data_IF_313722838408
#
_entry.id   IF_313722838408
#
_cell.length_a   1.000
_cell.length_b   1.000
_cell.length_c   1.000
_cell.angle_alpha   90.00
_cell.angle_beta   90.00
_cell.angle_gamma   90.00
#
_symmetry.space_group_name_H-M   'P 1'
#
loop_
_entity.id
_entity.type
_entity.pdbx_description
1 polymer ?
#
# COMPACT_ATOMS: atom_id res chain seq x y z
N UNK A 1 -15.79 -51.75 19.36
CA UNK A 1 -15.05 -50.56 19.58
C UNK A 1 -15.85 -49.42 18.66
N UNK A 2 -16.04 -48.24 18.57
CA UNK A 2 -16.65 -48.16 17.92
C UNK A 2 -15.80 -46.75 17.40
N UNK A 3 -15.34 -46.69 16.06
CA UNK A 3 -14.65 -45.75 15.75
C UNK A 3 -14.87 -44.25 15.40
N UNK A 4 -14.95 -43.38 15.94
CA UNK A 4 -15.47 -42.04 15.90
C UNK A 4 -15.46 -41.49 14.58
N UNK A 5 -16.72 -40.91 14.45
CA UNK A 5 -17.13 -40.04 12.85
C UNK A 5 -15.86 -39.12 13.62
N UNK A 6 -15.07 -39.20 12.47
CA UNK A 6 -13.83 -37.91 12.67
C UNK A 6 -15.13 -36.43 11.62
N UNK A 7 -15.17 -35.84 12.46
CA UNK A 7 -16.37 -34.54 12.42
C UNK A 7 -15.76 -33.75 11.29
N UNK A 8 -15.13 -33.94 9.83
CA UNK A 8 -14.92 -33.31 8.89
C UNK A 8 -16.15 -31.77 8.74
N UNK A 9 -15.45 -30.59 9.77
CA UNK A 9 -16.17 -29.25 9.44
C UNK A 9 -15.88 -29.07 8.26
N UNK A 10 -17.41 -29.15 7.29
CA UNK A 10 -17.40 -28.50 6.39
C UNK A 10 -16.73 -27.21 6.08
N UNK A 11 -15.89 -26.43 5.53
CA UNK A 11 -15.59 -25.26 5.13
C UNK A 11 -16.41 -24.75 4.82
N UNK A 12 -17.30 -24.04 4.76
CA UNK A 12 -18.56 -23.55 4.73
C UNK A 12 -17.78 -22.50 3.46
N UNK A 13 -17.92 -22.53 1.99
CA UNK A 13 -18.00 -21.51 0.92
C UNK A 13 -17.91 -20.54 1.72
N UNK A 14 -16.92 -19.74 2.06
CA UNK A 14 -17.30 -18.78 2.67
C UNK A 14 -16.95 -17.79 1.35
N UNK A 15 -18.16 -16.76 1.29
CA UNK A 15 -18.29 -16.33 -0.14
C UNK A 15 -17.14 -15.20 0.20
N UNK A 16 -16.92 -14.48 -1.29
CA UNK A 16 -15.87 -13.87 -1.07
C UNK A 16 -16.49 -12.53 -1.60
N UNK A 17 -15.70 -11.65 -0.46
CA UNK A 17 -16.15 -10.11 -0.37
C UNK A 17 -15.99 -9.37 -1.67
N UNK A 18 -17.05 -9.16 -1.73
CA UNK A 18 -17.04 -8.26 -3.01
C UNK A 18 -17.28 -6.58 -3.26
N UNK A 19 -17.04 -5.41 -4.09
CA UNK A 19 -17.29 -4.05 -3.95
C UNK A 19 -18.75 -3.86 -3.70
N UNK A 20 -19.59 -4.66 -4.27
CA UNK A 20 -20.86 -4.57 -4.27
C UNK A 20 -21.34 -5.14 -2.80
N UNK A 21 -20.56 -5.98 -2.25
CA UNK A 21 -21.39 -6.08 -0.23
C UNK A 21 -21.10 -4.80 0.35
N UNK A 22 -20.34 -3.91 -0.09
CA UNK A 22 -20.28 -2.34 0.58
C UNK A 22 -20.85 -1.44 -0.02
N UNK A 23 -20.76 -0.98 -1.43
CA UNK A 23 -20.87 -0.10 -2.30
C UNK A 23 -22.53 -0.79 -2.89
N UNK A 24 -23.06 0.07 -3.10
CA UNK A 24 -24.44 -0.47 -3.71
C UNK A 24 -24.48 0.99 -5.44
N UNK A 25 -24.30 2.23 -4.92
CA UNK A 25 -23.96 3.57 -5.62
C UNK A 25 -23.09 4.07 -5.56
N UNK A 26 -22.76 5.01 -6.34
CA UNK A 26 -21.21 5.93 -5.79
C UNK A 26 -22.23 7.54 -5.22
N UNK A 27 -23.19 7.82 -5.20
CA UNK A 27 -23.87 8.86 -5.16
C UNK A 27 -23.68 9.55 -3.78
N UNK A 28 -23.11 8.29 -2.94
CA UNK A 28 -22.72 9.05 -1.41
C UNK A 28 -21.31 9.00 -0.94
N UNK A 29 -20.33 8.66 -2.03
CA UNK A 29 -19.12 8.13 -1.95
C UNK A 29 -18.43 9.59 -1.65
N UNK A 30 -17.87 9.63 -0.34
CA UNK A 30 -16.77 11.01 -0.07
C UNK A 30 -15.92 10.43 1.00
N UNK A 31 -14.74 10.80 1.28
CA UNK A 31 -13.71 10.57 2.28
C UNK A 31 -14.32 9.99 3.25
N UNK A 32 -15.56 10.33 3.72
CA UNK A 32 -16.21 9.67 5.52
C UNK A 32 -16.47 8.32 5.26
N UNK A 33 -17.04 7.99 3.86
CA UNK A 33 -17.62 6.90 3.20
C UNK A 33 -16.91 5.64 2.95
N UNK A 34 -15.95 6.46 1.98
CA UNK A 34 -14.59 5.61 1.99
C UNK A 34 -13.71 5.28 3.37
N UNK A 35 -13.64 6.00 3.93
CA UNK A 35 -12.88 5.54 5.39
C UNK A 35 -13.49 4.26 6.12
N UNK A 36 -15.53 4.26 6.53
CA UNK A 36 -15.96 4.00 7.01
C UNK A 36 -15.76 1.89 6.24
N UNK A 37 -15.64 2.26 5.07
CA UNK A 37 -15.30 0.91 4.53
C UNK A 37 -13.82 0.27 4.67
N UNK A 38 -12.52 0.89 4.49
CA UNK A 38 -11.56 0.79 4.93
C UNK A 38 -11.38 0.24 6.03
N UNK A 39 -12.57 0.66 7.50
CA UNK A 39 -12.02 0.05 8.89
C UNK A 39 -13.19 -1.15 8.68
N UNK A 40 -13.82 -1.07 8.07
CA UNK A 40 -14.66 -2.61 8.51
C UNK A 40 -13.65 -3.76 7.64
N UNK A 41 -12.73 -3.49 6.32
CA UNK A 41 -12.29 -4.17 5.77
C UNK A 41 -11.12 -4.55 6.82
N UNK A 42 -10.68 -3.73 7.62
CA UNK A 42 -9.55 -3.78 8.85
C UNK A 42 -9.84 -4.61 9.63
N UNK A 43 -10.86 -4.90 10.06
CA UNK A 43 -12.25 -5.95 11.30
C UNK A 43 -11.56 -7.11 10.39
N UNK A 44 -11.49 -7.70 9.15
CA UNK A 44 -11.47 -8.92 8.53
C UNK A 44 -9.77 -9.12 9.32
N UNK A 45 -8.76 -9.06 9.33
CA UNK A 45 -7.43 -9.11 10.14
C UNK A 45 -5.82 -8.33 9.13
N UNK A 46 -5.29 -9.15 9.18
CA UNK A 46 -3.64 -8.37 8.24
C UNK A 46 -3.96 -8.08 6.65
N UNK A 47 -3.62 -8.02 6.13
CA UNK A 47 -3.44 -7.41 4.47
C UNK A 47 -3.60 -8.72 3.69
N UNK A 48 -2.83 -9.52 4.23
CA UNK A 48 -2.77 -11.10 4.01
C UNK A 48 -4.07 -12.00 3.94
N UNK A 49 -4.99 -11.83 5.20
CA UNK A 49 -6.37 -12.00 5.07
C UNK A 49 -7.21 -11.81 5.20
N UNK A 50 -7.46 -9.92 4.39
CA UNK A 50 -8.21 -9.47 3.70
C UNK A 50 -8.27 -10.13 2.33
N UNK A 51 -7.01 -9.99 1.59
CA UNK A 51 -6.42 -10.23 0.26
C UNK A 51 -7.08 -11.87 0.25
N UNK A 52 -7.48 -12.58 1.23
CA UNK A 52 -7.86 -14.42 0.81
C UNK A 52 -9.03 -14.05 0.83
N UNK A 53 -9.55 -13.12 1.18
CA UNK A 53 -11.34 -12.96 1.65
C UNK A 53 -11.49 -12.12 0.88
N UNK A 54 -11.69 -11.56 0.14
CA UNK A 54 -12.35 -10.27 -0.46
C UNK A 54 -11.54 -10.55 -1.87
N UNK A 55 -12.50 -10.22 -3.12
CA UNK A 55 -12.50 -10.12 -4.81
C UNK A 55 -11.01 -9.37 -4.57
N UNK A 56 -10.82 -9.48 -5.56
CA UNK A 56 -9.35 -9.07 -6.78
C UNK A 56 -9.77 -7.33 -6.47
N UNK A 57 -10.65 -7.07 -6.91
CA UNK A 57 -10.71 -5.51 -6.96
C UNK A 57 -11.37 -5.03 -5.88
N UNK A 58 -12.13 -5.43 -4.69
CA UNK A 58 -11.87 -5.32 -3.48
C UNK A 58 -10.90 -4.64 -2.67
N UNK A 59 -9.99 -5.84 -2.66
CA UNK A 59 -8.09 -5.82 -2.59
C UNK A 59 -7.98 -4.55 -2.85
N UNK A 60 -8.08 -4.51 -3.99
CA UNK A 60 -7.54 -3.00 -4.98
C UNK A 60 -8.20 -2.21 -4.29
N UNK A 61 -9.61 -1.32 -3.76
CA UNK A 61 -9.65 -0.74 -3.41
C UNK A 61 -9.50 -0.49 -2.15
N UNK A 62 -9.17 -1.31 -1.12
CA UNK A 62 -8.37 -1.17 -0.20
C UNK A 62 -7.22 -0.49 -0.02
N UNK A 63 -6.40 -1.49 -1.30
CA UNK A 63 -4.98 -0.72 -1.20
C UNK A 63 -4.98 0.65 -1.58
N UNK A 64 -5.67 1.15 -2.66
CA UNK A 64 -5.88 2.60 -3.01
C UNK A 64 -6.34 3.57 -2.08
N UNK A 65 -7.65 2.97 -1.30
CA UNK A 65 -7.88 3.75 0.06
C UNK A 65 -7.06 3.91 0.74
N UNK A 66 -6.37 3.23 1.33
CA UNK A 66 -5.06 3.30 2.18
C UNK A 66 -3.64 4.07 2.04
N UNK A 67 -3.11 4.12 0.54
CA UNK A 67 -2.25 4.69 -0.30
C UNK A 67 -2.73 6.04 -0.26
N UNK A 68 -3.96 5.93 -0.78
CA UNK A 68 -3.95 7.48 -0.82
C UNK A 68 -4.47 8.29 0.84
N UNK A 69 -4.90 7.53 1.26
CA UNK A 69 -5.51 8.20 2.63
C UNK A 69 -3.83 8.23 4.01
N UNK A 70 -2.94 7.66 3.83
CA UNK A 70 -1.90 7.45 4.14
C UNK A 70 -0.79 8.85 3.66
N UNK A 71 -0.69 8.95 2.12
CA UNK A 71 -0.23 9.81 1.58
C UNK A 71 -0.57 11.35 1.81
N UNK A 72 -1.92 11.45 2.10
CA UNK A 72 -2.60 13.06 2.32
C UNK A 72 -2.16 12.86 4.34
N UNK A 73 -1.57 11.97 4.72
CA UNK A 73 -1.39 12.47 6.31
C UNK A 73 0.73 12.43 6.07
N UNK A 74 1.20 11.66 5.37
CA UNK A 74 2.62 11.44 6.26
C UNK A 74 3.45 11.35 4.42
N UNK A 75 2.90 12.16 2.97
CA UNK A 75 3.51 11.66 1.87
C UNK A 75 4.03 10.01 1.79
N UNK A 76 4.70 10.45 0.43
CA UNK A 76 5.41 8.78 0.01
C UNK A 76 6.61 8.56 0.72
N UNK A 77 7.26 9.10 1.35
CA UNK A 77 8.18 8.26 2.31
C UNK A 77 7.32 8.04 3.32
N UNK A 78 6.61 8.15 4.22
CA UNK A 78 5.97 7.74 5.30
C UNK A 78 4.54 6.89 4.72
N UNK A 79 4.38 6.74 3.87
CA UNK A 79 3.82 4.82 3.11
C UNK A 79 4.44 4.16 3.39
N UNK A 80 5.93 4.63 2.43
CA UNK A 80 6.74 3.46 2.15
C UNK A 80 7.12 3.37 3.76
N UNK A 81 7.88 3.96 5.07
CA UNK A 81 8.55 3.67 5.95
C UNK A 81 7.62 3.15 7.15
N UNK A 82 6.22 3.52 7.01
CA UNK A 82 5.34 3.47 8.36
C UNK A 82 4.16 2.27 7.54
N UNK A 83 4.19 2.13 6.08
CA UNK A 83 3.13 1.45 5.90
C UNK A 83 3.83 0.44 4.71
N UNK A 84 4.58 -0.44 5.30
CA UNK A 84 5.65 -1.29 4.23
C UNK A 84 4.90 -2.32 3.80
N UNK A 85 3.49 -3.06 4.72
CA UNK A 85 2.85 -3.88 3.57
C UNK A 85 2.20 -3.58 2.10
N UNK A 86 1.74 -2.23 2.36
CA UNK A 86 1.23 -1.65 1.27
C UNK A 86 1.94 -1.31 0.20
N UNK A 87 3.15 -1.42 0.20
CA UNK A 87 4.31 -0.93 -0.49
C UNK A 87 4.16 -2.46 -2.09
N UNK A 88 4.13 -3.80 -1.48
CA UNK A 88 3.66 -4.18 -2.57
C UNK A 88 3.03 -4.57 -3.67
N UNK A 89 1.93 -3.86 -3.18
CA UNK A 89 0.84 -3.40 -3.71
C UNK A 89 0.34 -2.77 -4.74
N UNK A 90 0.91 -1.77 -4.02
CA UNK A 90 0.69 -0.16 -5.15
C UNK A 90 1.18 0.16 -6.54
N UNK A 91 1.96 0.14 -6.74
CA UNK A 91 2.14 -0.46 -8.36
C UNK A 91 0.66 -0.91 -9.12
N UNK A 92 0.04 -2.42 -8.93
CA UNK A 92 -0.81 -2.99 -9.09
C UNK A 92 -2.37 -1.67 -8.61
N UNK A 93 -2.50 -1.32 -7.60
CA UNK A 93 -3.67 -0.23 -7.38
C UNK A 93 -3.41 1.08 -8.21
N UNK A 94 -2.06 1.61 -8.36
CA UNK A 94 -2.08 3.15 -9.44
C UNK A 94 -2.16 2.47 -11.03
N UNK A 95 -1.94 1.43 -11.56
CA UNK A 95 -2.65 0.75 -12.34
C UNK A 95 -3.65 0.55 -12.50
N UNK A 96 -4.61 -0.08 -11.50
CA UNK A 96 -6.45 0.26 -11.84
C UNK A 96 -6.42 1.36 -11.71
N UNK A 97 -6.01 2.31 -10.91
CA UNK A 97 -6.40 4.01 -10.99
C UNK A 97 -5.79 4.47 -12.33
N UNK A 98 -5.56 3.83 -13.21
CA UNK A 98 -5.41 4.30 -14.39
C UNK A 98 -3.34 5.47 -14.49
N UNK A 99 -3.49 5.32 -12.93
CA UNK A 99 -1.96 6.47 -12.58
C UNK A 99 -0.74 5.97 -13.09
N UNK A 100 -0.54 5.40 -14.48
CA UNK A 100 0.48 4.79 -15.20
C UNK A 100 1.67 5.60 -15.09
N UNK A 101 1.40 6.93 -14.94
CA UNK A 101 2.87 7.66 -14.65
C UNK A 101 3.53 7.90 -13.05
N UNK A 102 2.19 7.97 -12.10
CA UNK A 102 2.48 7.70 -10.85
C UNK A 102 3.08 6.32 -10.46
N UNK A 103 2.48 5.68 -10.86
CA UNK A 103 3.08 3.81 -11.05
C UNK A 103 4.60 3.84 -11.27
N UNK A 104 4.99 4.25 -12.57
CA UNK A 104 6.67 4.55 -13.39
C UNK A 104 7.09 4.98 -11.97
N UNK A 105 7.02 6.28 -11.22
CA UNK A 105 7.43 7.06 -10.62
C UNK A 105 7.85 6.41 -8.85
N UNK A 106 6.83 5.42 -8.95
CA UNK A 106 6.88 4.94 -7.43
C UNK A 106 7.78 3.77 -7.98
N UNK A 107 7.65 3.00 -8.39
CA UNK A 107 8.49 1.75 -9.11
C UNK A 107 10.27 2.57 -9.13
N UNK A 108 10.30 3.57 -9.78
CA UNK A 108 11.66 4.53 -9.77
C UNK A 108 12.06 4.38 -8.59
N UNK A 109 11.54 4.61 -7.12
CA UNK A 109 11.70 5.21 -6.27
C UNK A 109 12.22 3.69 -5.01
N UNK A 110 11.33 2.60 -5.61
CA UNK A 110 11.56 1.26 -4.82
C UNK A 110 12.48 0.69 -6.03
N UNK A 111 13.05 0.83 -6.85
CA UNK A 111 13.97 0.54 -7.77
C UNK A 111 15.48 0.48 -6.86
N UNK A 112 16.00 1.69 -6.09
CA UNK A 112 16.81 2.07 -4.59
C UNK A 112 16.75 0.84 -3.77
N UNK A 113 15.88 0.31 -3.19
CA UNK A 113 15.86 -0.43 -2.50
C UNK A 113 16.71 -1.81 -2.96
N UNK A 114 17.70 -2.36 -1.70
CA UNK A 114 18.65 -3.58 -2.41
C UNK A 114 17.46 -4.73 -2.70
N UNK A 115 17.56 -5.47 -3.70
CA UNK A 115 16.19 -6.37 -4.24
C UNK A 115 16.44 -7.42 -2.65
N UNK A 116 16.70 -7.70 -2.27
CA UNK A 116 16.04 -8.57 -0.74
C UNK A 116 15.20 -8.16 0.20
N UNK A 117 14.81 -6.53 -0.20
CA UNK A 117 13.99 -6.17 1.08
C UNK A 117 12.49 -6.90 0.78
N UNK A 118 12.25 -7.11 2.25
CA UNK A 118 11.23 -7.53 2.76
C UNK A 118 10.55 -6.24 3.11
N UNK A 119 9.60 -6.11 2.33
CA UNK A 119 8.46 -4.53 3.14
C UNK A 119 7.62 -5.19 4.20
N UNK A 120 7.92 -4.91 5.33
CA UNK A 120 7.20 -5.33 6.60
C UNK A 120 7.55 -4.66 7.53
N UNK A 121 6.89 -4.10 8.54
CA UNK A 121 6.85 -3.62 10.08
C UNK A 121 7.30 -4.20 10.80
N UNK A 122 7.03 -5.51 10.93
CA UNK A 122 7.57 -6.38 11.65
C UNK A 122 8.51 -7.49 11.27
N UNK A 123 9.03 -6.87 10.67
CA UNK A 123 10.50 -7.02 10.22
C UNK A 123 11.84 -6.46 10.61
N UNK A 124 12.77 -6.29 11.90
CA UNK A 124 13.59 -5.58 12.44
C UNK A 124 14.43 -5.49 11.55
N UNK A 125 14.42 -5.88 10.47
CA UNK A 125 15.82 -5.50 9.09
C UNK A 125 14.85 -4.16 8.07
N UNK A 126 13.85 -3.78 7.98
CA UNK A 126 12.97 -3.03 7.74
C UNK A 126 13.39 -1.92 7.96
N UNK A 127 13.35 -1.58 9.29
CA UNK A 127 13.68 -0.44 10.18
C UNK A 127 15.73 0.07 9.65
N UNK A 128 16.36 -0.81 9.68
CA UNK A 128 17.47 -0.70 9.56
C UNK A 128 17.45 -0.21 7.82
N UNK A 129 17.15 -0.53 7.05
CA UNK A 129 16.99 -0.31 5.67
C UNK A 129 16.50 1.08 5.45
N UNK A 130 15.23 1.52 5.91
CA UNK A 130 14.67 2.72 5.78
C UNK A 130 15.70 3.83 6.56
N UNK A 131 16.70 3.38 7.58
CA UNK A 131 17.62 4.51 8.37
C UNK A 131 18.69 4.64 7.07
N UNK A 132 18.97 3.32 6.89
CA UNK A 132 19.87 3.54 5.58
C UNK A 132 19.75 4.31 4.48
N UNK A 133 18.73 4.45 3.92
CA UNK A 133 18.02 5.29 2.83
C UNK A 133 17.33 6.98 2.82
N UNK A 134 17.02 7.12 4.43
CA UNK A 134 16.55 8.08 4.73
C UNK A 134 18.04 9.05 5.16
N UNK A 135 18.89 8.64 5.40
CA UNK A 135 20.43 9.42 6.03
C UNK A 135 21.34 9.12 6.34
N UNK A 136 22.48 8.86 6.05
CA UNK A 136 23.61 8.90 5.98
C UNK A 136 24.22 8.47 7.15
N UNK A 137 23.69 9.53 8.04
CA UNK A 137 24.56 9.67 9.48
C UNK A 137 23.34 8.74 10.38
N UNK A 138 22.19 8.04 10.29
CA UNK A 138 21.45 7.14 10.93
C UNK A 138 22.38 5.99 10.77
N UNK A 139 22.22 5.48 11.79
CA UNK A 139 22.72 3.72 12.21
C UNK A 139 22.18 2.70 11.74
N UNK A 140 23.10 1.80 11.81
CA UNK A 140 21.76 0.50 10.89
C UNK A 140 23.04 -0.67 11.64
N UNK A 141 22.45 -1.56 11.70
CA UNK A 141 23.10 -2.84 12.41
C UNK A 141 22.85 -4.45 11.42
N UNK A 142 22.25 -4.03 10.16
CA UNK A 142 22.07 -4.91 9.22
C UNK A 142 23.48 -4.57 8.55
N UNK A 143 24.26 -6.35 8.57
CA UNK A 143 25.34 -6.77 7.73
C UNK A 143 25.67 -5.88 6.68
N UNK A 144 24.27 -6.95 5.76
CA UNK A 144 24.32 -6.25 4.20
C UNK A 144 24.30 -4.80 4.06
N UNK A 145 23.69 -3.90 5.01
CA UNK A 145 24.09 -2.78 4.55
C UNK A 145 25.15 -2.05 5.20
N UNK A 146 25.93 -2.33 5.85
CA UNK A 146 27.16 -2.33 6.32
C UNK A 146 28.14 -2.41 5.78
N UNK A 147 28.30 -3.54 4.64
CA UNK A 147 28.91 -3.81 3.47
C UNK A 147 28.75 -3.43 2.64
N UNK A 148 27.71 -2.05 1.98
CA UNK A 148 28.07 -1.57 1.18
C UNK A 148 28.52 -0.23 1.11
N UNK A 149 29.30 0.08 0.29
CA UNK A 149 30.10 1.54 0.52
C UNK A 149 29.72 2.91 0.77
N UNK A 150 30.27 3.30 1.62
CA UNK A 150 30.24 4.81 2.27
C UNK A 150 28.88 6.05 1.12
N UNK A 151 30.30 5.79 0.01
CA UNK A 151 29.87 6.74 -1.39
C UNK A 151 28.80 6.19 -2.27
N UNK A 152 28.76 4.81 -1.96
CA UNK A 152 27.28 4.34 -2.29
C UNK A 152 26.21 4.32 -1.86
N UNK A 153 26.11 4.45 -0.50
CA UNK A 153 25.07 4.72 0.74
C UNK A 153 24.88 6.23 0.12
N UNK A 154 25.78 7.12 0.29
CA UNK A 154 25.29 8.07 -0.28
C UNK A 154 24.69 8.85 -1.75
N UNK A 155 25.23 8.01 -2.80
CA UNK A 155 24.60 8.46 -3.82
C UNK A 155 23.01 7.61 -3.95
N UNK A 156 23.01 7.04 -2.99
CA UNK A 156 21.64 6.25 -3.19
C UNK A 156 20.51 6.97 -2.27
N UNK A 157 21.17 7.59 -1.21
CA UNK A 157 20.53 8.64 0.02
C UNK A 157 19.98 9.93 -0.93
N UNK A 158 20.26 10.52 -2.21
CA UNK A 158 20.89 11.74 -2.91
C UNK A 158 19.42 10.80 -3.76
N UNK A 159 19.60 10.00 -4.57
CA UNK A 159 18.99 9.32 -5.15
C UNK A 159 17.30 9.18 -4.90
N UNK A 160 17.51 8.28 -3.67
CA UNK A 160 15.91 8.68 -2.97
C UNK A 160 14.63 9.58 -2.82
N UNK A 161 15.85 10.55 -2.05
CA UNK A 161 15.16 11.66 -2.25
C UNK A 161 14.64 12.55 -3.58
N UNK A 162 15.54 12.73 -4.87
CA UNK A 162 15.41 13.03 -5.85
C UNK A 162 14.15 11.97 -6.64
N UNK A 163 14.29 11.35 -6.60
CA UNK A 163 12.89 10.54 -7.01
C UNK A 163 11.42 10.69 -6.42
N UNK A 164 11.74 10.63 -4.73
CA UNK A 164 10.81 11.14 -4.03
C UNK A 164 9.89 12.59 -4.60
N UNK A 165 11.03 13.55 -4.73
CA UNK A 165 10.61 14.92 -4.84
C UNK A 165 9.44 14.93 -5.95
N UNK A 166 10.31 14.15 -7.60
CA UNK A 166 9.72 13.60 -8.35
C UNK A 166 8.05 13.42 -8.35
N UNK A 167 8.29 12.19 -7.30
CA UNK A 167 6.74 11.49 -7.07
C UNK A 167 5.96 12.25 -5.92
N UNK A 168 6.20 13.03 -5.27
CA UNK A 168 5.35 13.98 -4.63
C UNK A 168 4.59 15.21 -5.80
N UNK A 169 5.63 15.63 -6.80
CA UNK A 169 5.41 16.75 -7.68
C UNK A 169 4.31 15.99 -8.53
N UNK A 170 4.21 14.63 -8.97
CA UNK A 170 3.06 13.74 -9.35
C UNK A 170 1.88 13.99 -9.09
N UNK A 171 1.84 13.71 -7.54
CA UNK A 171 0.74 13.27 -6.94
C UNK A 171 -0.17 14.40 -6.22
N UNK A 172 0.58 15.89 -5.57
CA UNK A 172 0.38 16.56 -5.00
C UNK A 172 -1.02 17.22 -6.01
N UNK A 173 -1.17 17.30 -7.35
CA UNK A 173 -2.16 17.93 -7.95
C UNK A 173 -3.26 16.77 -8.01
N UNK A 174 -3.02 15.76 -7.72
CA UNK A 174 -3.94 14.51 -7.82
C UNK A 174 -5.08 14.45 -6.23
N UNK A 175 -3.92 14.68 -5.68
CA UNK A 175 -4.58 13.96 -4.27
C UNK A 175 -4.53 15.20 -3.14
N UNK A 176 -3.92 16.20 -3.46
CA UNK A 176 -3.61 17.08 -2.42
C UNK A 176 -5.07 17.85 -2.04
N UNK A 177 -5.11 18.50 -0.94
CA UNK A 177 -5.88 19.74 -0.73
C UNK A 177 -6.56 20.39 -1.66
N UNK A 178 -8.03 20.35 -1.81
CA UNK A 178 -8.96 21.29 -2.84
C UNK A 178 -8.74 20.62 -4.25
N UNK A 179 -8.50 19.62 -4.50
CA UNK A 179 -8.46 18.94 -5.83
C UNK A 179 -9.88 18.57 -5.32
N UNK A 180 -10.20 17.62 -6.96
CA UNK A 180 -11.67 17.09 -7.00
C UNK A 180 -11.71 15.65 -6.12
N UNK A 181 -12.93 15.93 -5.80
CA UNK A 181 -13.39 14.79 -4.53
C UNK A 181 -12.59 14.81 -3.82
N UNK A 182 -11.81 16.27 -3.27
CA UNK A 182 -10.63 15.86 -2.23
C UNK A 182 -9.69 14.97 -2.05
N UNK A 183 -9.15 14.98 -3.62
CA UNK A 183 -8.53 14.19 -3.89
C UNK A 183 -8.73 12.39 -3.84
N UNK A 184 -10.18 12.48 -3.90
CA UNK A 184 -10.43 11.06 -3.79
C UNK A 184 -11.14 10.04 -5.30
N UNK A 185 -10.99 11.26 -6.33
CA UNK A 185 -11.94 10.81 -7.62
C UNK A 185 -11.45 9.51 -8.55
N UNK A 186 -10.13 9.22 -7.96
CA UNK A 186 -10.02 8.09 -9.04
C UNK A 186 -10.15 6.82 -8.18
N UNK A 187 -10.31 7.10 -7.05
CA UNK A 187 -11.13 6.06 -6.22
C UNK A 187 -12.46 6.15 -7.05
N UNK A 188 -13.20 7.04 -6.49
CA UNK A 188 -14.91 6.95 -7.10
C UNK A 188 -15.02 6.33 -8.00
N UNK A 189 -14.24 7.05 -9.40
CA UNK A 189 -14.54 6.62 -10.67
C UNK A 189 -14.02 4.77 -10.87
N UNK A 190 -13.02 4.28 -9.93
CA UNK A 190 -12.53 2.88 -10.14
C UNK A 190 -14.39 2.40 -9.65
N UNK A 191 -14.47 2.96 -8.55
CA UNK A 191 -16.03 1.90 -8.29
C UNK A 191 -16.77 1.85 -8.64
N UNK A 192 -16.76 3.08 -9.59
CA UNK A 192 -17.69 3.32 -10.75
C UNK A 192 -17.87 2.34 -11.78
N UNK A 193 -16.57 2.18 -12.18
CA UNK A 193 -16.26 0.65 -13.03
C UNK A 193 -16.83 -0.74 -12.86
N UNK A 194 -16.96 -0.87 -11.55
CA UNK A 194 -16.76 -2.31 -10.76
C UNK A 194 -18.23 -2.32 -10.05
N UNK A 195 -19.39 -1.87 -10.67
CA UNK A 195 -20.71 -2.14 -9.97
C UNK A 195 -21.28 -1.96 -11.52
#
# INVERSE_FOLDING_TARGET
>A
MRYGKINIMKMEDKKMMTIKDFIKDTSHLNEAALVDISDQLWQIGSLSEIKQQVSHELFILHISMNMIGNWKGEGWWGVISEQAELVPYIPEALQALQLNHLKTAFEDVISIFPAYTIFSNDNECYYDMINFLQNVRFKVTDERLLMIPSEKRKEMVTSIKQKLDILEDLTEPLWGYGTESDGWIQVIDYVKTQL
#
